data_IF_402393495844
#
_entry.id   IF_402393495844
#
_cell.length_a   1.000
_cell.length_b   1.000
_cell.length_c   1.000
_cell.angle_alpha   90.00
_cell.angle_beta   90.00
_cell.angle_gamma   90.00
#
_symmetry.space_group_name_H-M   'P 1'
#
loop_
_entity.id
_entity.type
_entity.pdbx_description
1 polymer ?
#
# COMPACT_ATOMS: atom_id res chain seq x y z
N UNK A 1 -4.72 4.09 9.47
CA UNK A 1 -4.94 5.30 9.46
C UNK A 1 -5.68 4.83 8.53
N UNK A 2 -5.57 4.08 6.92
CA UNK A 2 -5.99 4.13 5.88
C UNK A 2 -7.64 3.95 6.33
N UNK A 3 -7.90 3.37 7.57
CA UNK A 3 -9.50 2.97 7.73
C UNK A 3 -10.16 3.87 8.26
N UNK A 4 -9.25 4.73 8.65
CA UNK A 4 -10.32 6.44 8.99
C UNK A 4 -10.58 7.15 7.88
N UNK A 5 -9.91 6.97 7.09
CA UNK A 5 -9.79 8.01 5.42
C UNK A 5 -11.09 7.26 4.79
N UNK A 6 -10.86 5.92 5.00
CA UNK A 6 -11.34 5.13 4.03
C UNK A 6 -13.21 4.63 4.31
N UNK A 7 -13.39 4.93 6.02
CA UNK A 7 -14.39 5.49 6.69
C UNK A 7 -15.16 6.76 6.07
N UNK A 8 -14.31 7.74 6.26
CA UNK A 8 -15.05 8.97 5.98
C UNK A 8 -15.44 9.53 4.34
N UNK A 9 -14.68 8.53 3.64
CA UNK A 9 -15.07 8.51 2.14
C UNK A 9 -16.59 7.67 1.99
N UNK A 10 -16.92 7.18 2.64
CA UNK A 10 -17.92 6.60 2.75
C UNK A 10 -20.09 7.58 2.80
N UNK A 11 -19.01 8.58 3.73
CA UNK A 11 -19.90 9.97 4.13
C UNK A 11 -20.30 11.08 3.10
N UNK A 12 -19.53 10.71 2.02
CA UNK A 12 -19.61 11.79 0.72
C UNK A 12 -19.65 10.83 -0.41
N UNK A 13 -20.31 11.40 -1.50
CA UNK A 13 -20.94 10.61 -2.79
C UNK A 13 -20.69 11.33 -3.96
N UNK A 14 -21.11 13.03 -3.68
CA UNK A 14 -20.78 13.74 -4.79
C UNK A 14 -20.12 14.91 -4.01
N UNK A 15 -19.73 15.99 -5.15
CA UNK A 15 -19.11 16.98 -4.56
C UNK A 15 -20.44 18.51 -3.47
N UNK A 16 -21.37 18.18 -3.94
CA UNK A 16 -22.14 18.83 -2.93
C UNK A 16 -22.52 18.10 -1.49
N UNK A 17 -22.74 16.68 -1.90
CA UNK A 17 -22.68 15.79 -0.33
C UNK A 17 -21.72 16.12 0.85
N UNK A 18 -22.45 16.32 1.90
CA UNK A 18 -21.92 17.09 3.46
C UNK A 18 -22.02 16.17 4.69
N UNK A 19 -21.22 15.36 5.32
CA UNK A 19 -20.90 14.47 6.34
C UNK A 19 -20.47 15.23 7.60
N UNK A 20 -21.04 14.38 8.91
CA UNK A 20 -20.32 14.91 10.34
C UNK A 20 -19.64 12.90 10.45
N UNK A 21 -18.31 13.22 11.10
CA UNK A 21 -17.96 11.99 11.43
C UNK A 21 -17.48 12.35 12.90
N UNK A 22 -18.13 11.59 13.76
CA UNK A 22 -17.90 11.51 15.15
C UNK A 22 -16.90 10.26 15.60
N UNK A 23 -15.36 10.82 16.05
CA UNK A 23 -14.41 9.82 16.59
C UNK A 23 -14.83 9.98 18.00
N UNK A 24 -15.31 8.54 18.35
CA UNK A 24 -15.17 8.23 19.43
C UNK A 24 -14.51 7.05 19.96
N UNK A 25 -14.01 7.50 21.27
CA UNK A 25 -13.02 6.39 22.11
C UNK A 25 -12.21 6.98 22.38
N UNK A 26 -11.07 6.66 23.07
CA UNK A 26 -9.46 7.02 23.75
C UNK A 26 -8.08 7.15 22.90
N UNK A 27 -8.50 5.44 21.95
CA UNK A 27 -7.74 5.39 21.18
C UNK A 27 -7.79 5.89 19.59
N UNK A 28 -9.03 6.39 19.11
CA UNK A 28 -9.28 6.74 18.00
C UNK A 28 -8.60 8.58 18.46
N UNK A 29 -9.13 9.39 19.59
CA UNK A 29 -8.83 10.97 19.87
C UNK A 29 -7.25 10.59 20.34
N UNK A 30 -6.63 9.98 20.70
CA UNK A 30 -5.18 9.85 20.23
C UNK A 30 -4.56 9.79 19.06
N UNK A 31 -5.03 9.05 18.28
CA UNK A 31 -4.71 8.90 17.19
C UNK A 31 -4.67 9.65 16.22
N UNK A 32 -5.98 11.09 16.13
CA UNK A 32 -5.99 12.50 15.62
C UNK A 32 -5.38 13.44 16.11
N UNK A 33 -4.32 13.44 17.32
CA UNK A 33 -3.73 13.99 17.80
C UNK A 33 -2.21 14.03 18.27
N UNK A 34 -1.82 12.72 17.95
CA UNK A 34 -0.15 12.74 17.45
C UNK A 34 0.44 12.44 16.44
N UNK A 35 1.18 13.39 16.77
CA UNK A 35 2.04 14.16 15.91
C UNK A 35 2.22 13.18 14.44
N UNK A 36 2.92 12.45 14.91
CA UNK A 36 3.96 11.05 13.92
C UNK A 36 2.32 10.36 13.37
N UNK A 37 1.43 10.37 13.92
CA UNK A 37 0.06 9.21 13.46
C UNK A 37 -0.61 10.30 12.46
N UNK A 38 -0.27 11.41 12.68
CA UNK A 38 -1.18 13.02 11.70
C UNK A 38 -0.27 13.02 10.87
N UNK A 39 0.94 12.88 10.60
CA UNK A 39 2.14 12.57 8.75
C UNK A 39 1.09 11.18 8.08
N UNK A 40 0.42 10.33 8.77
CA UNK A 40 0.48 9.25 7.60
C UNK A 40 -1.23 9.80 7.23
N UNK A 41 -2.03 10.60 7.82
CA UNK A 41 -3.40 11.10 6.62
C UNK A 41 -3.25 11.82 5.86
N UNK A 42 -3.69 11.83 4.31
CA UNK A 42 -3.77 12.52 2.95
C UNK A 42 -3.92 14.17 3.94
N UNK A 43 -3.07 15.42 2.83
CA UNK A 43 -2.91 16.57 3.06
C UNK A 43 -4.72 16.97 3.76
N UNK A 44 -5.68 16.89 3.32
CA UNK A 44 -6.84 16.94 3.01
C UNK A 44 -7.44 16.77 4.48
N UNK A 45 -7.32 15.39 4.94
CA UNK A 45 -7.46 14.60 6.33
C UNK A 45 -6.84 15.37 7.13
N UNK A 46 -5.60 15.84 7.27
CA UNK A 46 -5.29 16.50 8.30
C UNK A 46 -5.65 17.88 8.77
N UNK A 47 -5.43 18.64 7.41
CA UNK A 47 -6.44 20.27 7.68
C UNK A 47 -7.54 19.89 8.17
N UNK A 48 -8.82 18.96 7.88
CA UNK A 48 -10.35 18.69 8.43
C UNK A 48 -9.90 18.13 9.97
N UNK A 49 -8.87 17.20 10.29
CA UNK A 49 -8.40 16.75 11.38
C UNK A 49 -7.95 18.30 12.46
N UNK A 50 -7.61 19.17 11.79
CA UNK A 50 -6.92 20.02 12.42
C UNK A 50 -8.39 21.34 12.70
N UNK A 51 -8.77 21.48 11.85
CA UNK A 51 -9.90 22.38 12.13
C UNK A 51 -11.07 21.89 13.12
N UNK A 52 -11.45 20.50 13.27
CA UNK A 52 -12.18 19.56 14.10
C UNK A 52 -11.60 19.87 15.54
N UNK A 53 -10.14 19.77 15.90
CA UNK A 53 -9.58 19.85 16.85
C UNK A 53 -9.93 21.09 17.76
N UNK A 54 -9.78 22.19 16.93
CA UNK A 54 -9.83 23.71 16.75
C UNK A 54 -11.34 23.81 17.64
N UNK A 55 -12.32 23.42 17.07
CA UNK A 55 -13.85 23.16 17.17
C UNK A 55 -14.00 22.64 18.83
N UNK A 56 -13.65 21.63 18.59
CA UNK A 56 -13.28 20.07 19.86
C UNK A 56 -12.95 21.25 21.17
N UNK A 57 -11.50 21.93 21.10
CA UNK A 57 -11.02 22.57 22.39
C UNK A 57 -12.21 23.79 22.42
N UNK A 58 -12.85 24.25 21.99
CA UNK A 58 -13.82 25.27 21.80
C UNK A 58 -15.20 24.42 22.51
N UNK A 59 -15.65 23.28 22.90
CA UNK A 59 -16.63 22.65 22.86
C UNK A 59 -16.66 21.91 24.28
N UNK A 60 -14.93 21.85 24.49
CA UNK A 60 -14.97 21.68 26.50
C UNK A 60 -15.19 21.71 27.32
N UNK A 61 -15.83 20.45 27.91
CA UNK A 61 -16.75 21.45 28.84
C UNK A 61 -18.51 22.23 29.47
N UNK A 62 -18.59 22.49 27.34
CA UNK A 62 -19.57 22.74 27.25
C UNK A 62 -21.01 21.77 27.06
N UNK A 63 -20.84 20.56 27.41
CA UNK A 63 -21.53 19.10 27.15
C UNK A 63 -22.14 18.82 26.06
N UNK A 64 -23.40 17.95 25.96
CA UNK A 64 -23.89 17.47 24.50
C UNK A 64 -24.30 18.27 23.63
N UNK A 65 -25.09 19.48 24.64
CA UNK A 65 -25.88 20.41 23.45
C UNK A 65 -24.94 21.34 22.85
N UNK A 66 -23.96 21.83 23.30
CA UNK A 66 -22.70 22.08 22.14
C UNK A 66 -22.05 21.82 21.05
N UNK A 67 -21.92 20.17 21.07
CA UNK A 67 -21.58 18.96 20.65
C UNK A 67 -22.89 18.69 19.13
N UNK A 68 -24.06 18.97 19.69
CA UNK A 68 -25.66 18.72 18.91
C UNK A 68 -25.18 20.66 17.76
N UNK A 69 -25.01 21.32 18.52
CA UNK A 69 -25.13 22.81 18.03
C UNK A 69 -24.06 23.03 16.39
N UNK A 70 -22.83 22.15 16.73
CA UNK A 70 -21.79 21.77 15.78
C UNK A 70 -22.01 20.58 14.89
N UNK A 71 -22.63 20.09 15.31
CA UNK A 71 -23.67 18.57 14.35
C UNK A 71 -24.28 19.55 13.41
N UNK A 72 -25.32 20.44 14.10
CA UNK A 72 -25.90 21.15 12.77
C UNK A 72 -25.38 22.32 12.40
N UNK A 73 -24.70 22.91 13.02
CA UNK A 73 -24.20 23.72 11.70
C UNK A 73 -23.33 23.12 10.26
N UNK A 74 -22.37 21.77 10.75
CA UNK A 74 -22.14 20.73 9.78
C UNK A 74 -22.97 20.48 8.31
N UNK A 75 -24.57 20.35 9.31
CA UNK A 75 -25.37 19.10 8.52
C UNK A 75 -26.40 20.33 7.61
N UNK A 76 -26.52 21.36 8.61
CA UNK A 76 -27.40 22.29 7.89
C UNK A 76 -26.12 22.94 6.58
N UNK A 77 -25.16 22.98 6.46
CA UNK A 77 -24.50 23.86 6.17
C UNK A 77 -24.85 25.20 6.16
N UNK A 78 -24.34 25.81 7.74
CA UNK A 78 -24.21 27.25 8.34
C UNK A 78 -22.93 27.65 7.33
N UNK A 79 -23.48 29.08 6.91
CA UNK A 79 -22.64 29.18 5.55
C UNK A 79 -21.12 30.22 6.71
N UNK A 80 -21.05 30.10 8.08
CA UNK A 80 -19.37 30.35 8.50
C UNK A 80 -19.11 29.05 8.64
N UNK A 81 -19.77 28.04 8.95
CA UNK A 81 -18.87 26.42 8.79
C UNK A 81 -18.04 26.19 7.43
N UNK A 82 -19.14 26.62 6.45
CA UNK A 82 -19.01 26.31 5.26
C UNK A 82 -17.68 26.90 4.79
N UNK A 83 -17.80 28.46 4.81
CA UNK A 83 -16.52 29.48 4.49
C UNK A 83 -15.17 28.81 5.50
N UNK A 84 -15.56 28.72 6.66
CA UNK A 84 -14.34 28.59 7.66
C UNK A 84 -14.02 26.95 7.09
N UNK A 85 -14.36 26.02 7.11
CA UNK A 85 -14.06 24.89 6.17
C UNK A 85 -13.62 24.83 4.97
N UNK A 86 -14.09 25.32 3.99
CA UNK A 86 -13.45 25.79 2.43
C UNK A 86 -11.99 26.71 2.68
N UNK A 87 -11.97 27.57 3.72
CA UNK A 87 -10.72 27.91 3.57
C UNK A 87 -9.40 26.80 4.14
N UNK A 88 -10.06 25.88 5.27
CA UNK A 88 -9.14 25.18 5.62
C UNK A 88 -8.19 24.20 4.75
N UNK A 89 -9.21 24.19 3.45
CA UNK A 89 -8.95 23.27 2.41
C UNK A 89 -8.00 24.12 1.11
N UNK A 90 -8.63 25.58 0.99
CA UNK A 90 -7.75 25.89 -0.10
C UNK A 90 -6.52 26.37 0.07
N UNK A 91 -5.99 26.13 1.28
CA UNK A 91 -4.01 26.14 1.05
C UNK A 91 -3.67 24.60 0.77
N UNK A 92 -4.48 23.90 0.69
CA UNK A 92 -3.68 22.45 0.74
C UNK A 92 -3.38 22.16 -0.91
N UNK A 93 -1.76 22.17 -1.21
CA UNK A 93 -1.38 21.80 -2.13
C UNK A 93 -1.03 20.08 -2.23
N UNK A 94 -1.65 19.96 -3.26
CA UNK A 94 -1.51 18.38 -3.70
C UNK A 94 0.19 18.20 -3.96
N UNK A 95 0.64 17.71 -4.43
CA UNK A 95 2.03 17.48 -5.28
C UNK A 95 1.62 16.91 -5.81
N UNK A 96 2.03 17.73 -7.50
CA UNK A 96 1.81 17.86 -9.33
C UNK A 96 2.24 17.04 -9.86
N UNK A 97 3.12 15.79 -8.90
CA UNK A 97 3.93 14.48 -9.95
C UNK A 97 3.42 13.89 -8.76
N UNK A 98 2.42 12.70 -9.39
CA UNK A 98 1.99 11.40 -8.34
C UNK A 98 3.13 10.68 -9.09
N UNK A 99 4.06 10.74 -7.64
CA UNK A 99 5.25 10.29 -7.23
C UNK A 99 4.90 8.35 -7.56
N UNK A 100 5.33 7.90 -8.58
CA UNK A 100 5.37 6.91 -9.32
C UNK A 100 6.69 6.27 -8.06
N UNK A 101 5.92 5.46 -7.08
CA UNK A 101 7.06 4.50 -6.32
C UNK A 101 8.13 3.69 -7.59
N UNK A 102 9.92 4.05 -6.92
CA UNK A 102 10.80 3.39 -8.28
C UNK A 102 10.27 2.10 -7.99
N UNK A 103 10.01 0.97 -7.19
CA UNK A 103 9.70 -0.22 -6.87
C UNK A 103 8.20 -0.50 -8.03
N UNK A 104 7.33 0.63 -7.92
CA UNK A 104 6.56 0.02 -8.61
C UNK A 104 6.72 -0.09 -10.48
N UNK A 105 7.89 0.78 -10.83
CA UNK A 105 8.21 0.84 -11.97
C UNK A 105 9.42 -0.51 -12.26
N UNK A 106 9.70 -0.68 -11.38
CA UNK A 106 10.37 -2.13 -11.49
C UNK A 106 10.13 -3.02 -11.64
N UNK A 107 8.72 -3.00 -11.03
CA UNK A 107 7.81 -4.42 -10.49
C UNK A 107 7.27 -4.31 -12.08
N UNK A 108 6.96 -3.38 -12.54
CA UNK A 108 6.04 -2.98 -13.81
C UNK A 108 6.95 -3.90 -15.45
N UNK A 109 8.25 -3.25 -15.59
CA UNK A 109 9.31 -3.35 -15.87
C UNK A 109 9.61 -4.73 -15.96
N UNK A 110 9.35 -5.78 -14.71
CA UNK A 110 10.37 -6.98 -14.55
C UNK A 110 8.72 -7.79 -15.08
N UNK A 111 7.76 -7.50 -14.79
CA UNK A 111 6.36 -8.18 -15.18
C UNK A 111 5.93 -8.60 -17.03
N UNK A 112 7.37 -7.54 -17.61
CA UNK A 112 7.11 -7.10 -19.15
C UNK A 112 8.10 -7.93 -19.51
N UNK A 113 8.75 -8.37 -18.65
CA UNK A 113 10.32 -8.99 -19.46
C UNK A 113 10.30 -10.39 -18.46
N UNK A 114 9.08 -10.76 -17.80
CA UNK A 114 8.44 -11.83 -17.54
C UNK A 114 7.31 -12.94 -18.80
N UNK A 115 6.89 -11.60 -19.10
CA UNK A 115 5.52 -12.14 -20.39
C UNK A 115 6.83 -12.27 -21.36
N UNK A 116 7.89 -11.39 -22.25
CA UNK A 116 8.29 -12.04 -22.69
C UNK A 116 8.95 -13.19 -22.72
N UNK A 117 9.14 -13.93 -21.40
CA UNK A 117 9.96 -15.48 -21.48
C UNK A 117 11.32 -15.00 -20.91
N UNK A 118 11.80 -13.73 -20.26
CA UNK A 118 13.18 -13.28 -20.15
C UNK A 118 13.25 -13.30 -18.33
N UNK A 119 12.99 -14.43 -17.83
CA UNK A 119 12.97 -14.72 -16.86
C UNK A 119 13.87 -14.55 -15.41
N UNK A 120 15.49 -14.33 -16.14
CA UNK A 120 16.15 -14.19 -15.23
C UNK A 120 16.43 -12.52 -15.95
N UNK A 121 16.48 -11.67 -16.44
CA UNK A 121 16.41 -10.54 -16.78
C UNK A 121 15.20 -9.66 -15.60
N UNK A 122 14.20 -10.33 -15.73
CA UNK A 122 13.13 -9.80 -14.39
C UNK A 122 13.50 -10.55 -12.82
N UNK A 123 13.94 -11.09 -12.81
CA UNK A 123 14.69 -11.46 -11.60
C UNK A 123 15.59 -10.07 -10.76
N UNK A 124 16.41 -10.13 -12.11
CA UNK A 124 17.79 -9.01 -11.84
C UNK A 124 17.21 -7.32 -11.92
N UNK A 125 15.84 -7.47 -12.47
CA UNK A 125 15.51 -6.11 -12.48
C UNK A 125 15.18 -5.51 -11.26
N UNK A 126 14.30 -6.70 -10.69
CA UNK A 126 13.46 -6.58 -9.14
C UNK A 126 14.44 -6.50 -7.77
N UNK A 127 15.63 -7.74 -8.18
CA UNK A 127 16.75 -7.88 -7.28
C UNK A 127 17.44 -6.26 -7.04
N UNK A 128 17.64 -5.79 -8.29
CA UNK A 128 18.05 -4.13 -8.35
C UNK A 128 17.30 -3.11 -7.34
N UNK A 129 15.80 -3.17 -7.98
CA UNK A 129 14.77 -2.68 -6.93
C UNK A 129 14.78 -2.57 -5.49
N UNK A 130 14.84 -4.10 -4.98
CA UNK A 130 15.10 -4.06 -3.76
C UNK A 130 16.24 -3.68 -2.82
N UNK A 131 17.54 -3.88 -3.59
CA UNK A 131 18.91 -3.50 -3.20
C UNK A 131 18.92 -1.67 -2.92
N UNK A 132 17.66 -1.40 -3.52
CA UNK A 132 17.70 0.47 -3.73
C UNK A 132 16.92 0.44 -2.47
N UNK A 133 16.24 0.30 -2.04
CA UNK A 133 15.04 0.19 -0.74
C UNK A 133 16.03 0.42 0.59
N UNK A 134 16.16 1.92 1.30
CA UNK A 134 16.54 2.25 1.86
C UNK A 134 15.93 2.08 3.76
N UNK A 135 14.78 1.47 3.42
CA UNK A 135 13.94 0.61 4.52
C UNK A 135 14.32 -0.70 5.11
N UNK A 136 15.34 -0.76 5.86
CA UNK A 136 15.56 -2.12 6.21
C UNK A 136 14.89 -3.27 6.55
N UNK A 137 13.75 -3.29 6.63
CA UNK A 137 12.97 -4.03 6.68
C UNK A 137 11.79 -4.39 5.38
N UNK A 138 11.50 -3.39 4.86
CA UNK A 138 10.92 -3.93 3.42
C UNK A 138 11.79 -4.75 2.63
N UNK A 139 13.25 -3.93 2.77
CA UNK A 139 14.55 -4.63 2.02
C UNK A 139 14.59 -6.59 2.43
N UNK A 140 14.41 -6.79 3.39
CA UNK A 140 14.79 -7.81 3.97
C UNK A 140 13.68 -9.08 3.57
N UNK A 141 12.08 -8.45 3.56
CA UNK A 141 11.21 -9.28 3.26
C UNK A 141 10.78 -9.65 1.50
N UNK A 142 11.67 -8.36 1.10
CA UNK A 142 11.54 -8.84 -0.47
C UNK A 142 12.59 -9.21 -1.57
N UNK A 143 13.68 -10.24 -0.53
CA UNK A 143 14.52 -10.25 -0.90
C UNK A 143 14.46 -12.08 -1.88
N UNK A 144 14.53 -12.01 -2.83
CA UNK A 144 14.43 -13.02 -3.68
C UNK A 144 15.59 -14.58 -3.81
N UNK A 145 14.88 -15.65 -3.08
CA UNK A 145 15.68 -16.66 -3.18
C UNK A 145 16.71 -16.96 -4.31
N UNK A 146 17.74 -17.31 -4.27
CA UNK A 146 18.74 -17.17 -5.54
C UNK A 146 18.16 -18.06 -6.45
N UNK A 147 18.13 -17.91 -8.14
CA UNK A 147 17.50 -18.32 -9.07
C UNK A 147 18.14 -19.92 -8.85
N UNK A 148 16.93 -21.26 -8.44
CA UNK A 148 17.60 -22.59 -8.94
C UNK A 148 17.92 -22.89 -10.15
N UNK A 149 19.10 -22.86 -10.36
CA UNK A 149 19.54 -23.34 -11.62
C UNK A 149 19.19 -24.77 -12.54
N UNK A 150 18.50 -25.04 -13.38
CA UNK A 150 17.28 -26.14 -14.35
C UNK A 150 18.71 -27.02 -14.19
N UNK A 151 18.39 -28.72 -13.55
CA UNK A 151 19.14 -29.32 -13.60
C UNK A 151 20.19 -29.79 -15.05
N UNK A 152 21.18 -29.45 -14.96
CA UNK A 152 21.95 -29.42 -16.24
C UNK A 152 21.56 -30.99 -15.96
N UNK A 153 21.36 -31.12 -18.00
CA UNK A 153 21.36 -33.04 -18.79
C UNK A 153 22.87 -33.35 -18.34
N UNK A 154 22.89 -34.55 -18.10
CA UNK A 154 23.90 -35.24 -17.98
C UNK A 154 24.68 -35.37 -19.36
N UNK A 155 25.73 -34.68 -19.41
CA UNK A 155 26.52 -35.12 -20.88
C UNK A 155 26.96 -36.60 -21.37
N UNK A 156 26.62 -37.31 -22.64
CA UNK A 156 26.50 -38.42 -22.89
C UNK A 156 28.13 -38.90 -23.07
N UNK A 157 29.10 -39.64 -22.39
CA UNK A 157 30.15 -40.34 -22.42
C UNK A 157 30.28 -41.46 -23.07
N UNK A 158 30.87 -41.61 -24.39
CA UNK A 158 30.93 -42.83 -25.41
C UNK A 158 30.90 -43.79 -24.21
N UNK A 159 30.90 -45.04 -24.56
CA UNK A 159 31.47 -46.15 -23.99
C UNK A 159 31.66 -46.95 -25.46
N UNK A 160 32.75 -47.77 -25.59
CA UNK A 160 33.54 -48.53 -26.40
C UNK A 160 34.61 -49.54 -25.63
N UNK A 161 34.47 -50.61 -26.22
CA UNK A 161 33.82 -51.98 -25.33
C UNK A 161 35.37 -52.93 -25.56
N UNK A 162 35.02 -54.07 -24.20
CA UNK A 162 35.91 -55.40 -24.29
C UNK A 162 34.67 -56.82 -23.89
N UNK A 163 34.82 -57.66 -24.67
CA UNK A 163 34.01 -58.81 -24.75
C UNK A 163 34.46 -59.60 -23.91
N UNK A 164 33.76 -60.18 -23.06
CA UNK A 164 33.58 -61.74 -22.73
C UNK A 164 32.38 -62.66 -22.27
N UNK A 165 31.92 -63.22 -23.33
CA UNK A 165 30.97 -64.16 -23.42
C UNK A 165 30.76 -65.19 -22.14
N UNK A 166 29.33 -65.28 -21.55
CA UNK A 166 28.66 -66.78 -22.03
C UNK A 166 27.05 -66.67 -21.77
N UNK A 167 26.16 -66.25 -23.14
CA UNK A 167 25.65 -67.66 -23.00
C UNK A 167 24.37 -68.62 -22.11
N UNK A 168 23.27 -67.92 -22.26
CA UNK A 168 22.11 -68.71 -22.05
C UNK A 168 20.56 -68.70 -22.49
N UNK A 169 19.84 -68.27 -23.38
CA UNK A 169 18.72 -69.22 -24.10
C UNK A 169 17.88 -69.17 -22.90
N UNK A 170 16.18 -68.39 -22.60
CA UNK A 170 15.90 -69.00 -23.51
C UNK A 170 14.34 -68.20 -22.80
N UNK A 171 13.46 -67.38 -23.44
CA UNK A 171 11.89 -67.91 -23.92
C UNK A 171 11.08 -66.78 -24.21
N UNK A 172 10.56 -66.66 -25.66
CA UNK A 172 9.31 -65.72 -25.92
C UNK A 172 7.99 -66.89 -25.72
N UNK A 173 6.69 -66.17 -26.02
CA UNK A 173 5.53 -66.25 -25.71
C UNK A 173 4.54 -66.25 -23.97
N UNK A 174 4.02 -65.54 -23.80
CA UNK A 174 2.68 -65.00 -24.97
C UNK A 174 1.93 -63.66 -24.47
#
# INVERSE_FOLDING_TARGET
>A
MQRIEQGMGRGVRDSDDHCAVLLVGSKLAMATRDPDWKKLFSPATRAQLDLSNQVAVQLKGQGLDAVRSALTACLDRDPNWVERSRRALAEIRYLDAGTIRPEAIAIRAAFDLASAGQYSAAADEIQRAINGIEDTLLRTEGQLPAPRHPPSSPSSSKASPSRRTERCSSRWSE
#
